data_IF_218271446653
#
_entry.id   IF_218271446653
#
_cell.length_a   1.000
_cell.length_b   1.000
_cell.length_c   1.000
_cell.angle_alpha   90.00
_cell.angle_beta   90.00
_cell.angle_gamma   90.00
#
_symmetry.space_group_name_H-M   'P 1'
#
loop_
_entity.id
_entity.type
_entity.pdbx_description
1 polymer ?
#
# COMPACT_ATOMS: atom_id res chain seq x y z
N UNK A 1 -60.11 -25.07 -33.31
CA UNK A 1 -58.63 -25.91 -33.64
C UNK A 1 -57.46 -24.77 -33.16
N UNK A 2 -56.57 -24.52 -32.88
CA UNK A 2 -55.69 -23.44 -32.58
C UNK A 2 -54.99 -23.29 -33.93
N UNK A 3 -54.77 -21.92 -34.14
CA UNK A 3 -53.96 -21.51 -35.25
C UNK A 3 -52.70 -22.00 -35.49
N UNK A 4 -52.39 -22.80 -36.76
CA UNK A 4 -51.24 -23.14 -36.84
C UNK A 4 -49.71 -22.25 -36.86
N UNK A 5 -50.12 -20.97 -37.14
CA UNK A 5 -49.25 -19.71 -37.12
C UNK A 5 -48.57 -19.51 -35.57
N UNK A 6 -49.77 -19.84 -34.88
CA UNK A 6 -49.42 -19.65 -33.50
C UNK A 6 -48.38 -21.07 -32.88
N UNK A 7 -48.68 -22.12 -33.27
CA UNK A 7 -47.73 -23.14 -33.15
C UNK A 7 -46.68 -22.80 -33.69
N UNK A 8 -46.53 -22.55 -34.87
CA UNK A 8 -44.59 -22.60 -35.49
C UNK A 8 -43.88 -21.47 -34.95
N UNK A 9 -44.70 -20.61 -33.80
CA UNK A 9 -43.96 -19.55 -33.16
C UNK A 9 -43.63 -20.04 -31.85
N UNK A 10 -44.42 -21.01 -30.92
CA UNK A 10 -44.34 -21.54 -29.57
C UNK A 10 -43.46 -22.82 -30.00
N UNK A 11 -43.16 -23.37 -31.09
CA UNK A 11 -42.18 -24.64 -31.67
C UNK A 11 -40.92 -23.94 -31.78
N UNK A 12 -40.92 -22.33 -32.60
CA UNK A 12 -39.19 -21.80 -32.83
C UNK A 12 -38.96 -20.99 -31.60
N UNK A 13 -40.06 -19.97 -30.57
CA UNK A 13 -39.47 -20.11 -29.47
C UNK A 13 -39.07 -21.26 -28.29
N UNK A 14 -39.23 -22.10 -28.65
CA UNK A 14 -39.02 -23.30 -27.51
C UNK A 14 -37.48 -23.93 -27.95
N UNK A 15 -36.93 -23.82 -29.55
CA UNK A 15 -35.83 -23.83 -29.98
C UNK A 15 -35.05 -22.79 -29.43
N UNK A 16 -35.15 -21.59 -29.68
CA UNK A 16 -34.51 -20.06 -29.07
C UNK A 16 -33.99 -20.53 -28.19
N UNK A 17 -35.38 -20.90 -26.62
CA UNK A 17 -34.98 -21.20 -25.41
C UNK A 17 -33.68 -22.46 -24.68
N UNK A 18 -34.06 -23.49 -25.88
CA UNK A 18 -33.21 -24.43 -25.53
C UNK A 18 -31.23 -23.56 -26.23
N UNK A 19 -31.72 -23.18 -27.37
CA UNK A 19 -29.83 -22.44 -27.57
C UNK A 19 -29.78 -21.77 -26.59
N UNK A 20 -30.45 -20.42 -26.20
CA UNK A 20 -30.60 -19.73 -24.57
C UNK A 20 -29.70 -20.55 -23.59
N UNK A 21 -30.56 -21.54 -23.22
CA UNK A 21 -29.84 -22.23 -21.85
C UNK A 21 -28.63 -22.96 -22.18
N UNK A 22 -28.44 -23.37 -23.30
CA UNK A 22 -27.21 -24.51 -23.42
C UNK A 22 -25.90 -22.76 -23.61
N UNK A 23 -25.84 -21.98 -24.21
CA UNK A 23 -25.20 -20.34 -24.17
C UNK A 23 -25.09 -20.38 -22.95
N UNK A 24 -25.83 -20.00 -21.90
CA UNK A 24 -25.75 -19.81 -20.62
C UNK A 24 -24.80 -20.98 -19.73
N UNK A 25 -25.05 -22.18 -20.01
CA UNK A 25 -24.58 -23.43 -19.15
C UNK A 25 -23.01 -23.18 -19.44
N UNK A 26 -22.75 -22.61 -21.05
CA UNK A 26 -21.60 -22.47 -21.14
C UNK A 26 -20.65 -21.29 -20.62
N UNK A 27 -21.04 -20.36 -20.54
CA UNK A 27 -21.13 -18.95 -19.94
C UNK A 27 -20.44 -19.34 -18.73
N UNK A 28 -21.52 -20.12 -17.93
CA UNK A 28 -21.62 -20.21 -16.53
C UNK A 28 -20.07 -21.46 -16.05
N UNK A 29 -20.15 -22.24 -16.92
CA UNK A 29 -18.91 -23.25 -16.88
C UNK A 29 -17.44 -22.27 -17.48
N UNK A 30 -17.32 -21.14 -18.41
CA UNK A 30 -16.25 -20.56 -18.11
C UNK A 30 -15.95 -19.78 -16.95
N UNK A 31 -17.13 -19.22 -16.28
CA UNK A 31 -17.03 -18.41 -15.33
C UNK A 31 -16.64 -19.07 -13.99
N UNK A 32 -17.66 -20.09 -13.90
CA UNK A 32 -16.96 -21.08 -12.39
C UNK A 32 -15.27 -21.47 -12.68
N UNK A 33 -14.91 -21.80 -14.16
CA UNK A 33 -13.05 -22.37 -14.10
C UNK A 33 -12.56 -21.21 -13.95
N UNK A 34 -13.25 -20.07 -14.25
CA UNK A 34 -11.72 -18.79 -13.56
C UNK A 34 -12.06 -18.68 -12.43
N UNK A 35 -13.38 -18.60 -11.76
CA UNK A 35 -13.43 -18.64 -10.36
C UNK A 35 -12.70 -19.75 -9.58
N UNK A 36 -12.77 -20.84 -9.95
CA UNK A 36 -11.51 -21.47 -9.66
C UNK A 36 -10.16 -21.70 -9.53
N UNK A 37 -9.39 -21.16 -10.89
CA UNK A 37 -8.30 -20.74 -10.92
C UNK A 37 -8.12 -19.10 -10.21
N UNK A 38 -8.65 -18.45 -10.30
CA UNK A 38 -8.97 -17.09 -8.58
C UNK A 38 -8.56 -17.82 -7.23
N UNK A 39 -9.16 -18.72 -6.97
CA UNK A 39 -9.20 -19.16 -5.79
C UNK A 39 -7.98 -20.11 -5.56
N UNK A 40 -7.45 -20.65 -6.46
CA UNK A 40 -6.00 -21.26 -6.41
C UNK A 40 -5.03 -19.95 -6.29
N UNK A 41 -5.04 -18.92 -7.11
CA UNK A 41 -4.00 -17.69 -7.00
C UNK A 41 -4.29 -17.15 -5.68
N UNK A 42 -5.21 -16.77 -5.07
CA UNK A 42 -5.50 -16.67 -4.04
C UNK A 42 -5.13 -17.05 -2.80
N UNK A 43 -4.93 -18.55 -3.07
CA UNK A 43 -4.45 -19.34 -1.49
C UNK A 43 -3.02 -19.47 -2.19
N UNK A 44 -2.38 -19.65 -3.30
CA UNK A 44 -0.92 -19.35 -3.22
C UNK A 44 -0.02 -18.18 -2.83
N UNK A 45 -1.19 -16.80 -3.27
CA UNK A 45 -1.03 -15.45 -2.45
C UNK A 45 -1.17 -15.12 -0.62
N UNK A 46 -1.78 -15.73 -0.23
CA UNK A 46 -1.52 -16.23 0.94
C UNK A 46 -0.52 -17.12 1.37
N UNK A 47 -0.39 -18.29 1.07
CA UNK A 47 1.10 -18.43 1.16
C UNK A 47 2.14 -18.14 1.25
N UNK A 48 2.39 -17.22 0.20
CA UNK A 48 3.47 -16.26 -0.07
C UNK A 48 3.59 -14.97 0.68
N UNK A 49 2.44 -14.89 1.38
CA UNK A 49 2.02 -13.48 2.24
C UNK A 49 2.85 -14.08 3.89
N UNK A 50 2.55 -15.23 4.25
CA UNK A 50 2.83 -16.28 5.24
C UNK A 50 3.97 -16.38 4.99
N UNK A 51 4.69 -16.86 4.05
CA UNK A 51 6.20 -16.71 3.52
C UNK A 51 7.24 -15.58 3.99
N UNK A 52 6.57 -14.25 3.32
CA UNK A 52 7.18 -13.07 3.76
C UNK A 52 6.62 -12.78 5.11
N UNK A 53 5.79 -13.25 5.92
CA UNK A 53 5.54 -12.63 7.43
C UNK A 53 6.47 -13.83 8.17
N UNK A 54 6.48 -15.25 7.84
CA UNK A 54 7.37 -15.64 8.60
C UNK A 54 9.06 -15.70 8.29
N UNK A 55 9.32 -15.38 7.00
CA UNK A 55 10.71 -14.31 6.91
C UNK A 55 10.82 -13.05 8.07
N UNK A 56 10.19 -12.31 7.38
CA UNK A 56 9.53 -10.81 8.34
C UNK A 56 9.28 -11.18 9.78
N UNK A 57 9.21 -12.10 10.12
CA UNK A 57 8.93 -12.55 11.60
C UNK A 57 10.33 -13.34 12.56
N UNK A 58 10.95 -14.31 11.72
CA UNK A 58 12.15 -14.42 11.64
C UNK A 58 13.29 -13.30 11.79
N UNK A 59 13.18 -12.31 10.84
CA UNK A 59 13.69 -11.21 10.55
C UNK A 59 12.89 -10.20 12.13
N UNK A 60 13.34 -10.69 13.27
CA UNK A 60 13.39 -9.18 14.20
C UNK A 60 13.73 -8.48 13.68
N UNK A 61 13.57 -7.22 13.69
CA UNK A 61 13.74 -6.03 12.63
C UNK A 61 15.41 -5.51 13.15
N UNK A 62 16.18 -6.25 13.24
CA UNK A 62 17.49 -6.50 13.36
C UNK A 62 17.75 -5.46 12.56
N UNK A 63 18.82 -4.73 12.72
CA UNK A 63 19.61 -3.65 12.28
C UNK A 63 20.28 -4.92 10.91
N UNK A 64 20.27 -4.09 9.59
CA UNK A 64 20.41 -4.14 8.40
C UNK A 64 22.14 -3.99 8.22
N UNK A 65 23.01 -4.78 8.79
CA UNK A 65 24.22 -4.79 9.08
C UNK A 65 24.94 -4.62 7.45
N UNK A 66 25.15 -3.43 6.75
CA UNK A 66 26.24 -2.52 5.73
C UNK A 66 27.31 -2.03 6.41
N UNK A 67 28.19 -2.87 5.98
CA UNK A 67 29.46 -2.42 6.49
C UNK A 67 29.57 -2.35 8.59
N UNK A 68 29.28 -3.04 8.47
CA UNK A 68 28.96 -3.57 10.85
C UNK A 68 28.22 -2.19 11.12
N UNK A 69 27.26 -1.82 10.17
CA UNK A 69 26.44 0.24 11.44
C UNK A 69 25.07 -0.85 10.69
N UNK A 70 24.44 -0.90 12.09
CA UNK A 70 23.04 -1.18 12.24
C UNK A 70 22.03 -0.26 11.34
N UNK A 71 21.56 -0.34 10.05
CA UNK A 71 20.74 0.14 9.29
C UNK A 71 19.01 -0.26 9.74
N UNK A 72 18.26 0.51 10.03
CA UNK A 72 16.83 0.15 10.41
C UNK A 72 16.17 0.66 8.41
N UNK A 73 15.93 -0.11 8.10
CA UNK A 73 14.62 0.11 6.43
C UNK A 73 13.44 1.04 7.15
N UNK A 74 13.52 2.29 6.87
CA UNK A 74 11.98 3.10 7.11
C UNK A 74 11.18 2.63 5.99
N UNK A 75 10.37 2.23 6.84
CA UNK A 75 9.02 1.68 6.08
C UNK A 75 8.12 2.66 4.94
N UNK A 76 7.80 2.94 3.79
CA UNK A 76 6.76 3.75 3.18
C UNK A 76 5.43 3.96 3.70
N UNK A 77 4.93 4.63 3.59
CA UNK A 77 3.66 5.29 4.17
C UNK A 77 2.27 4.08 3.04
N UNK A 78 1.60 3.40 4.37
CA UNK A 78 0.69 2.60 3.52
C UNK A 78 -0.32 2.42 4.62
N UNK A 79 -1.79 2.48 4.04
CA UNK A 79 -2.68 1.87 5.48
C UNK A 79 -2.46 0.95 6.20
N UNK A 80 -2.20 1.14 7.20
CA UNK A 80 -1.95 0.01 8.56
C UNK A 80 -0.48 0.00 8.70
N UNK A 81 -0.08 0.78 8.49
CA UNK A 81 1.82 1.10 8.63
C UNK A 81 1.72 2.66 9.80
N UNK A 82 1.65 2.08 10.88
CA UNK A 82 1.77 3.24 11.90
C UNK A 82 3.12 3.62 12.01
N UNK A 83 3.49 5.23 12.40
CA UNK A 83 4.76 5.93 13.37
C UNK A 83 5.29 5.36 13.90
N UNK A 84 4.91 4.25 14.93
CA UNK A 84 5.52 3.46 15.86
C UNK A 84 6.52 2.74 15.25
N UNK A 85 6.18 2.23 13.70
CA UNK A 85 7.40 1.44 13.18
C UNK A 85 8.48 1.98 12.29
N UNK A 86 8.24 3.25 12.75
CA UNK A 86 10.01 3.96 12.34
C UNK A 86 10.37 4.08 13.50
N UNK A 87 11.91 3.84 12.73
CA UNK A 87 12.85 3.95 14.10
C UNK A 87 13.21 5.06 15.16
N UNK A 88 13.12 5.27 16.09
CA UNK A 88 12.76 6.51 17.12
C UNK A 88 13.25 8.10 16.51
N UNK A 89 14.29 7.97 16.61
CA UNK A 89 14.90 9.17 15.81
C UNK A 89 13.75 10.06 14.58
N UNK A 90 13.59 8.95 13.98
CA UNK A 90 12.51 9.67 12.90
C UNK A 90 10.72 9.56 13.23
N UNK A 91 10.55 8.57 14.28
CA UNK A 91 9.52 9.20 14.96
C UNK A 91 9.31 10.22 15.41
N UNK A 92 10.54 10.41 16.45
CA UNK A 92 10.01 12.18 16.78
C UNK A 92 10.42 13.44 15.84
N UNK A 93 11.08 13.22 14.70
CA UNK A 93 11.19 14.21 13.76
C UNK A 93 9.93 14.57 13.00
N UNK A 94 9.09 13.04 12.90
CA UNK A 94 7.44 13.53 11.97
C UNK A 94 6.68 13.58 13.53
N UNK A 95 6.82 13.40 14.86
CA UNK A 95 6.00 14.21 15.73
C UNK A 95 6.50 15.59 15.64
N UNK A 96 7.70 15.83 15.92
CA UNK A 96 7.75 17.76 15.67
C UNK A 96 7.42 18.13 14.38
N UNK A 97 7.24 17.42 13.13
CA UNK A 97 6.80 18.40 12.40
C UNK A 97 5.15 18.57 12.52
N UNK A 98 4.73 17.40 12.79
CA UNK A 98 2.85 17.43 13.40
C UNK A 98 2.69 18.41 14.34
N UNK A 99 3.05 18.39 15.27
CA UNK A 99 3.27 19.62 16.06
C UNK A 99 3.07 20.87 15.83
N UNK A 100 4.04 21.21 15.17
CA UNK A 100 4.14 22.70 14.43
C UNK A 100 2.74 22.75 13.93
N UNK A 101 1.92 22.07 13.44
CA UNK A 101 0.47 22.50 12.90
C UNK A 101 0.45 22.99 11.38
N UNK A 102 1.59 22.48 10.77
CA UNK A 102 1.68 23.40 9.37
C UNK A 102 2.83 23.15 8.79
N UNK A 103 3.33 23.98 7.73
CA UNK A 103 4.60 23.24 6.93
C UNK A 103 5.42 24.41 7.76
N UNK A 104 6.46 23.35 8.04
CA UNK A 104 8.07 23.83 8.68
C UNK A 104 9.24 23.90 7.63
N UNK A 105 10.50 24.51 8.24
CA UNK A 105 11.62 24.72 7.72
C UNK A 105 12.46 23.85 8.50
N UNK A 106 13.37 23.21 7.94
CA UNK A 106 14.14 21.96 8.87
C UNK A 106 15.21 22.97 9.96
N UNK A 107 15.29 24.02 10.54
CA UNK A 107 16.00 24.79 11.30
C UNK A 107 14.84 24.72 12.24
N UNK A 108 13.63 25.07 11.59
CA UNK A 108 12.66 24.84 13.12
C UNK A 108 12.24 23.55 13.86
N UNK A 109 12.48 22.45 12.92
CA UNK A 109 12.48 21.12 13.12
C UNK A 109 14.09 21.02 14.03
N UNK A 110 14.79 21.66 13.57
CA UNK A 110 15.80 21.34 14.27
C UNK A 110 16.00 22.25 15.93
N UNK A 111 15.39 23.36 15.86
CA UNK A 111 15.00 23.66 17.53
C UNK A 111 14.00 23.04 18.22
N UNK A 112 13.28 22.77 17.37
CA UNK A 112 12.13 21.76 18.29
C UNK A 112 12.52 20.68 19.09
N UNK A 113 13.47 19.92 18.33
CA UNK A 113 14.17 18.59 18.72
C UNK A 113 15.57 19.26 19.21
N UNK A 114 15.86 20.44 19.59
CA UNK A 114 17.20 20.81 20.41
C UNK A 114 18.86 20.71 20.12
N UNK A 115 18.64 20.49 18.28
CA UNK A 115 20.14 20.60 17.48
C UNK A 115 20.60 21.59 17.66
N UNK A 116 21.73 21.88 17.90
CA UNK A 116 22.38 23.12 17.26
C UNK A 116 21.93 23.55 16.23
N UNK A 117 21.01 24.34 16.21
CA UNK A 117 21.03 25.07 14.60
C UNK A 117 22.09 26.71 14.22
N UNK A 118 22.90 26.41 15.03
CA UNK A 118 23.95 27.56 14.86
C UNK A 118 25.16 26.65 13.66
N UNK A 119 25.25 25.67 14.35
CA UNK A 119 26.28 24.95 13.37
C UNK A 119 25.73 23.84 11.53
N UNK A 120 25.85 24.35 11.15
CA UNK A 120 24.94 23.68 9.38
C UNK A 120 25.80 22.53 9.32
N UNK A 121 26.75 21.77 9.78
CA UNK A 121 27.39 20.44 9.94
C UNK A 121 26.11 19.56 10.60
N UNK A 122 25.40 19.81 11.74
CA UNK A 122 24.59 19.52 12.85
C UNK A 122 23.37 19.27 11.98
N UNK A 123 23.30 20.17 11.25
CA UNK A 123 21.50 20.44 10.55
C UNK A 123 21.02 19.28 9.44
N UNK A 124 22.76 19.54 8.75
CA UNK A 124 22.60 18.72 7.32
C UNK A 124 22.23 17.07 7.54
N UNK A 125 22.23 16.37 8.89
CA UNK A 125 21.79 15.58 8.74
C UNK A 125 20.49 14.98 9.24
N UNK A 126 19.80 15.98 9.95
CA UNK A 126 18.50 16.54 9.71
C UNK A 126 17.71 16.60 8.67
N UNK A 127 18.45 17.54 7.69
CA UNK A 127 17.73 18.36 6.38
C UNK A 127 17.53 16.67 5.58
N UNK A 128 18.53 15.62 5.86
CA UNK A 128 18.68 13.87 4.61
C UNK A 128 17.51 13.41 5.62
N UNK A 129 17.59 13.12 7.06
CA UNK A 129 16.21 12.41 7.48
C UNK A 129 14.87 12.88 7.07
N UNK A 130 14.44 14.35 7.02
CA UNK A 130 13.33 15.12 6.22
C UNK A 130 13.01 14.50 5.21
N UNK A 131 14.12 14.78 4.26
CA UNK A 131 13.82 14.23 2.40
C UNK A 131 13.65 12.92 2.70
N UNK A 132 14.36 11.45 3.35
CA UNK A 132 14.06 10.62 3.46
C UNK A 132 12.90 10.37 4.12
N UNK A 133 12.36 10.57 4.83
CA UNK A 133 10.82 10.57 5.18
C UNK A 133 9.75 10.95 4.04
N UNK A 134 10.01 12.27 3.29
CA UNK A 134 9.15 12.59 2.07
C UNK A 134 9.43 11.96 1.10
N UNK A 135 10.56 11.26 0.89
CA UNK A 135 10.78 9.78 -0.68
C UNK A 135 10.02 8.62 0.16
N UNK A 136 9.79 8.40 1.52
CA UNK A 136 9.01 7.40 1.68
C UNK A 136 7.56 7.53 1.86
N UNK A 137 7.16 8.48 1.92
CA UNK A 137 5.91 9.39 2.09
C UNK A 137 5.43 9.45 3.21
N UNK A 138 5.84 9.67 4.40
CA UNK A 138 5.63 10.37 5.56
C UNK A 138 5.70 11.36 5.30
N UNK A 139 6.38 12.52 4.41
CA UNK A 139 6.15 13.71 4.84
C UNK A 139 6.04 14.35 2.94
N UNK A 140 5.42 15.32 3.32
CA UNK A 140 5.93 16.46 1.80
C UNK A 140 6.56 17.55 1.97
N UNK A 141 7.21 17.50 0.97
CA UNK A 141 8.21 18.79 0.99
C UNK A 141 7.66 19.59 0.31
N UNK A 142 7.54 20.81 0.45
CA UNK A 142 6.73 21.67 -0.36
C UNK A 142 8.06 22.60 -1.58
N UNK A 143 7.78 23.32 -2.20
CA UNK A 143 8.51 24.06 -3.41
C UNK A 143 9.35 25.06 -3.11
N UNK A 144 9.28 25.32 -1.75
CA UNK A 144 9.66 26.37 -0.87
C UNK A 144 10.64 25.89 -0.04
N UNK A 145 10.85 24.53 0.23
CA UNK A 145 11.92 24.03 0.64
C UNK A 145 11.11 23.41 2.17
N UNK A 146 9.42 23.83 2.27
CA UNK A 146 9.13 23.62 4.14
C UNK A 146 8.68 22.11 3.40
N UNK A 147 8.45 21.33 4.86
CA UNK A 147 7.76 19.82 5.20
C UNK A 147 6.36 20.13 6.04
N UNK A 148 5.62 19.15 5.46
CA UNK A 148 4.37 19.11 6.14
C UNK A 148 4.00 17.77 6.03
N UNK A 149 3.40 17.44 7.29
CA UNK A 149 2.43 16.09 7.52
C UNK A 149 1.59 15.56 6.66
N UNK A 150 2.09 14.68 5.92
CA UNK A 150 0.58 13.97 4.74
C UNK A 150 -0.49 13.89 5.87
N UNK A 151 -1.93 14.19 5.81
CA UNK A 151 -3.25 14.03 6.38
C UNK A 151 -3.49 12.36 5.87
#
# INVERSE_FOLDING_TARGET
MLDPELLERITARRVELVELEEQLVKQLAEVRTERDELAVAERVFERVSEQLADERASIVPAPVQVGGRAVMLIPHREPGVEATMLPPDYQRILAAVRQAGGPVMTRQVGEMLGVDVSVRSKLEPLRGRLVRLTDRGWLRKMPDGQFTTRL
#
